data_IF_097589829149
#
_entry.id   IF_097589829149
#
_cell.length_a   1.000
_cell.length_b   1.000
_cell.length_c   1.000
_cell.angle_alpha   90.00
_cell.angle_beta   90.00
_cell.angle_gamma   90.00
#
_symmetry.space_group_name_H-M   'P 1'
#
loop_
_entity.id
_entity.type
_entity.pdbx_description
1 polymer ?
#
# COMPACT_ATOMS: atom_id res chain seq x y z
N UNK A 1 7.59 22.63 -7.16
CA UNK A 1 7.32 22.09 -6.30
C UNK A 1 7.81 20.15 -6.88
N UNK A 2 8.45 19.67 -6.21
CA UNK A 2 9.25 18.25 -6.86
C UNK A 2 7.91 17.28 -6.77
N UNK A 3 7.93 16.28 -8.10
CA UNK A 3 7.11 15.51 -8.42
C UNK A 3 6.80 13.96 -7.79
N UNK A 4 6.30 13.94 -6.70
CA UNK A 4 6.69 12.55 -6.26
C UNK A 4 5.77 11.18 -7.10
N UNK A 5 7.60 10.40 -6.62
CA UNK A 5 6.84 8.51 -7.65
C UNK A 5 6.76 7.88 -6.47
N UNK A 6 6.19 6.65 -6.77
CA UNK A 6 6.06 5.31 -5.96
C UNK A 6 6.02 4.07 -6.70
N UNK A 7 7.59 4.16 -6.99
CA UNK A 7 7.52 2.92 -7.86
C UNK A 7 7.51 1.52 -6.98
N UNK A 8 7.15 1.67 -6.01
CA UNK A 8 7.15 -0.05 -5.41
C UNK A 8 5.18 -0.46 -5.26
N UNK A 9 4.36 0.89 -6.12
CA UNK A 9 2.66 0.69 -5.58
C UNK A 9 2.39 -0.50 -5.82
N UNK A 10 3.03 -1.64 -6.65
CA UNK A 10 2.03 -2.22 -7.62
C UNK A 10 3.02 -3.50 -6.87
N UNK A 11 4.07 -3.32 -6.05
CA UNK A 11 4.89 -4.82 -5.32
C UNK A 11 3.93 -4.84 -3.89
N UNK A 12 3.91 -6.64 -3.75
CA UNK A 12 3.27 -6.57 -2.47
C UNK A 12 4.50 -6.62 -1.42
N UNK A 13 4.19 -5.66 0.20
CA UNK A 13 4.74 -5.92 0.92
C UNK A 13 5.43 -7.28 1.57
N UNK A 14 5.07 -8.21 1.24
CA UNK A 14 5.50 -9.98 1.13
C UNK A 14 6.70 -9.83 0.36
N UNK A 15 6.67 -9.59 -1.35
CA UNK A 15 7.71 -9.24 -1.96
C UNK A 15 8.69 -8.85 -1.80
N UNK A 16 8.07 -7.44 -1.12
CA UNK A 16 9.71 -6.27 -0.92
C UNK A 16 10.38 -6.82 0.22
N UNK A 17 9.78 -7.24 1.15
CA UNK A 17 10.30 -8.03 2.01
C UNK A 17 11.30 -9.38 1.96
N UNK A 18 10.52 -10.04 0.89
CA UNK A 18 11.13 -11.57 0.44
C UNK A 18 12.44 -11.25 -1.05
N UNK A 19 12.58 -9.81 -1.13
CA UNK A 19 13.68 -9.50 -2.24
C UNK A 19 14.48 -9.17 -1.24
N UNK A 20 13.87 -8.62 -0.32
CA UNK A 20 15.45 -7.62 0.34
C UNK A 20 16.30 -9.36 1.69
N UNK A 21 15.45 -9.79 1.76
CA UNK A 21 15.93 -11.05 2.18
C UNK A 21 16.52 -11.47 1.33
N UNK A 22 16.52 -12.07 -0.11
CA UNK A 22 17.74 -12.71 -0.90
C UNK A 22 18.80 -11.79 -1.16
N UNK A 23 18.60 -10.39 -1.25
CA UNK A 23 19.92 -9.85 -1.66
C UNK A 23 20.56 -9.01 -0.30
N UNK A 24 20.14 -9.90 0.51
CA UNK A 24 21.00 -9.41 1.89
C UNK A 24 21.14 -7.55 2.39
N UNK A 25 20.46 -6.98 1.89
CA UNK A 25 19.92 -5.94 2.18
C UNK A 25 19.38 -5.40 3.77
N UNK A 26 20.32 -4.97 4.20
CA UNK A 26 20.00 -4.42 5.73
C UNK A 26 18.76 -3.31 5.88
N UNK A 27 17.71 -4.05 6.58
CA UNK A 27 16.47 -3.69 7.28
C UNK A 27 16.41 -3.66 8.35
N UNK A 28 15.14 -2.75 9.02
CA UNK A 28 14.47 -2.74 10.16
C UNK A 28 12.93 -3.59 10.46
N UNK A 29 12.75 -4.13 11.00
CA UNK A 29 11.58 -4.66 11.22
C UNK A 29 11.06 -4.18 12.59
N UNK A 30 11.94 -3.81 13.43
CA UNK A 30 10.98 -3.18 14.57
C UNK A 30 9.88 -2.02 14.63
N UNK A 31 9.03 -2.38 14.31
CA UNK A 31 7.84 -1.08 14.47
C UNK A 31 7.65 -0.32 15.80
N UNK A 32 6.74 0.32 16.34
CA UNK A 32 6.70 1.35 16.57
C UNK A 32 5.88 1.41 17.96
N UNK A 33 6.37 1.63 19.16
CA UNK A 33 5.72 0.83 20.19
C UNK A 33 4.25 1.49 20.30
N UNK A 34 3.80 2.62 19.39
CA UNK A 34 2.32 2.92 19.26
C UNK A 34 1.70 2.67 18.57
N UNK A 35 2.54 2.01 17.29
CA UNK A 35 1.98 1.05 16.22
C UNK A 35 0.82 0.32 16.25
N UNK A 36 0.55 -0.55 17.33
CA UNK A 36 -0.54 -1.43 18.32
C UNK A 36 -1.65 -0.64 18.26
N UNK A 37 -1.90 0.70 18.29
CA UNK A 37 -2.95 1.65 18.62
C UNK A 37 -3.70 2.38 17.65
N UNK A 38 -2.86 2.23 16.41
CA UNK A 38 -3.37 2.97 14.99
C UNK A 38 -4.18 2.29 14.32
N UNK A 39 -5.08 3.11 14.50
CA UNK A 39 -6.52 2.93 13.36
C UNK A 39 -6.23 2.15 12.07
N UNK A 40 -5.08 2.16 11.55
CA UNK A 40 -4.32 1.95 10.38
C UNK A 40 -4.55 0.24 10.54
N UNK A 41 -4.32 -0.52 11.63
CA UNK A 41 -3.84 -1.98 11.58
C UNK A 41 -5.60 -2.32 11.13
N UNK A 42 -6.89 -1.61 11.56
CA UNK A 42 -8.09 -2.36 11.37
C UNK A 42 -8.31 -2.71 9.62
N UNK A 43 -8.46 -1.66 8.92
CA UNK A 43 -7.84 -1.97 7.53
C UNK A 43 -7.04 -2.58 7.08
N UNK A 44 -6.13 -3.19 7.58
CA UNK A 44 -4.54 -3.91 6.96
C UNK A 44 -5.44 -4.92 7.12
N UNK A 45 -6.25 -5.72 8.24
CA UNK A 45 -6.38 -6.96 8.95
C UNK A 45 -7.46 -7.13 8.02
N UNK A 46 -8.53 -6.43 7.98
CA UNK A 46 -9.73 -6.55 6.66
C UNK A 46 -8.95 -6.68 5.17
N UNK A 47 -7.86 -6.06 4.80
CA UNK A 47 -7.59 -6.23 3.08
C UNK A 47 -6.47 -7.66 3.40
N UNK A 48 -5.92 -8.20 5.10
CA UNK A 48 -5.30 -9.21 4.51
C UNK A 48 -6.59 -10.60 4.55
N UNK A 49 -7.83 -10.71 5.12
CA UNK A 49 -8.65 -11.45 5.24
C UNK A 49 -9.35 -11.63 3.89
N UNK A 50 -9.44 -10.60 3.00
CA UNK A 50 -9.57 -10.27 1.70
C UNK A 50 -8.96 -10.89 0.45
N UNK A 51 -7.35 -10.86 0.94
CA UNK A 51 -6.32 -11.25 0.25
C UNK A 51 -6.67 -12.64 0.27
N UNK A 52 -6.69 -13.46 1.32
CA UNK A 52 -6.79 -14.84 1.52
C UNK A 52 -8.20 -15.27 0.91
N UNK A 53 -9.43 -14.94 0.50
CA UNK A 53 -10.67 -15.29 -0.40
C UNK A 53 -10.06 -14.60 -1.85
N UNK A 54 -9.34 -14.13 -1.85
CA UNK A 54 -9.37 -13.58 -3.08
C UNK A 54 -7.82 -12.80 -3.39
N UNK A 55 -7.01 -13.66 -4.12
CA UNK A 55 -5.38 -12.85 -3.93
C UNK A 55 -5.04 -11.49 -4.67
N UNK A 56 -6.01 -11.55 -5.84
CA UNK A 56 -5.85 -10.27 -6.78
C UNK A 56 -6.88 -9.02 -5.77
N UNK A 57 -7.44 -9.54 -4.63
CA UNK A 57 -7.79 -8.47 -3.76
C UNK A 57 -7.58 -6.73 -3.86
N UNK A 58 -5.96 -6.84 -3.53
CA UNK A 58 -5.32 -5.28 -3.11
C UNK A 58 -5.04 -4.74 -4.64
N UNK A 59 -4.77 -5.66 -5.44
CA UNK A 59 -4.63 -4.99 -6.82
C UNK A 59 -5.59 -4.42 -7.45
N UNK A 60 -6.94 -5.19 -7.33
CA UNK A 60 -8.00 -5.26 -7.97
C UNK A 60 -8.34 -3.56 -7.25
N UNK A 61 -8.28 -3.88 -6.11
CA UNK A 61 -8.90 -2.38 -5.17
C UNK A 61 -8.01 -1.08 -5.30
N UNK A 62 -7.02 -1.30 -5.35
CA UNK A 62 -6.10 -0.51 -5.64
C UNK A 62 -6.35 0.36 -7.56
N UNK A 63 -6.74 -0.80 -8.35
CA UNK A 63 -7.30 -0.47 -9.79
C UNK A 63 -8.38 0.65 -9.89
N UNK A 64 -9.52 -0.13 -8.99
CA UNK A 64 -10.83 0.53 -9.21
C UNK A 64 -11.14 1.76 -8.12
N UNK A 65 -10.09 2.17 -6.66
CA UNK A 65 -9.88 3.08 -6.41
C UNK A 65 -9.13 4.54 -7.06
N UNK A 66 -8.23 3.94 -8.35
CA UNK A 66 -7.97 5.41 -9.17
C UNK A 66 -8.78 5.40 -10.07
N UNK A 67 -9.76 4.47 -10.75
CA UNK A 67 -10.82 5.37 -11.45
C UNK A 67 -12.49 5.58 -10.35
N UNK A 68 -12.36 5.64 -9.25
CA UNK A 68 -13.03 6.13 -8.56
C UNK A 68 -13.53 7.45 -8.37
N UNK A 69 -14.25 8.15 -9.27
CA UNK A 69 -14.95 9.62 -9.23
C UNK A 69 -15.07 10.07 -8.12
N UNK A 70 -14.46 10.75 -7.04
CA UNK A 70 -15.36 11.61 -5.96
C UNK A 70 -15.69 12.75 -6.52
N UNK A 71 -16.94 13.39 -5.80
CA UNK A 71 -17.71 14.33 -5.73
C UNK A 71 -16.57 15.83 -5.62
N UNK A 72 -16.83 16.77 -6.45
CA UNK A 72 -16.39 17.44 -6.93
C UNK A 72 -15.33 18.26 -5.84
N UNK A 73 -16.47 18.26 -4.40
CA UNK A 73 -15.90 18.81 -3.40
C UNK A 73 -14.90 19.05 -2.41
N UNK A 74 -13.81 18.27 -2.93
CA UNK A 74 -12.73 17.59 -2.54
C UNK A 74 -11.28 17.59 -3.96
N UNK A 75 -10.75 18.56 -3.58
CA UNK A 75 -9.28 18.94 -4.45
C UNK A 75 -8.77 17.31 -4.44
N UNK A 76 -8.51 16.59 -5.78
CA UNK A 76 -7.94 15.39 -6.13
C UNK A 76 -6.75 15.86 -6.76
N UNK A 77 -4.93 15.32 -6.04
CA UNK A 77 -4.01 15.74 -6.79
C UNK A 77 -3.55 14.83 -7.87
N UNK A 78 -3.35 15.66 -8.92
CA UNK A 78 -3.04 14.92 -9.73
C UNK A 78 -1.79 14.26 -9.99
N UNK A 79 -2.37 13.05 -10.01
CA UNK A 79 -0.96 11.86 -9.70
C UNK A 79 0.25 11.96 -11.36
N UNK A 80 1.34 12.54 -10.71
CA UNK A 80 2.10 12.49 -12.02
C UNK A 80 2.35 11.22 -12.49
N UNK A 81 3.04 11.22 -13.46
CA UNK A 81 2.86 9.97 -14.45
C UNK A 81 4.33 9.54 -13.63
N UNK A 82 4.37 7.99 -13.43
CA UNK A 82 5.92 7.01 -13.59
C UNK A 82 5.62 6.17 -14.72
#
# INVERSE_FOLDING_TARGET
TVARCKPLRHCYEKEIVLYAHFQALDYFSTECVYAPQAFRGHPRALLKDLEATRATTVAALGHSGRRLEVATEVATKSLGAC
#
